data_IF_037295286753
#
_entry.id   IF_037295286753
#
_cell.length_a   1.000
_cell.length_b   1.000
_cell.length_c   1.000
_cell.angle_alpha   90.00
_cell.angle_beta   90.00
_cell.angle_gamma   90.00
#
_symmetry.space_group_name_H-M   'P 1'
#
loop_
_entity.id
_entity.type
_entity.pdbx_description
1 polymer ?
#
# COMPACT_ATOMS: atom_id res chain seq x y z
N UNK A 1 -57.13 18.07 74.64
CA UNK A 1 -57.35 19.79 74.51
C UNK A 1 -56.44 20.78 74.46
N UNK A 2 -56.66 21.67 72.81
CA UNK A 2 -55.72 23.02 72.94
C UNK A 2 -54.30 22.52 72.46
N UNK A 3 -54.01 23.10 71.02
CA UNK A 3 -54.49 24.01 69.98
C UNK A 3 -53.50 23.45 68.98
N UNK A 4 -54.47 23.67 67.36
CA UNK A 4 -53.87 23.79 66.46
C UNK A 4 -53.51 24.73 66.11
N UNK A 5 -52.22 25.47 65.58
CA UNK A 5 -51.97 27.11 64.80
C UNK A 5 -50.92 26.58 64.32
N UNK A 6 -51.40 26.82 62.80
CA UNK A 6 -50.65 26.74 61.38
C UNK A 6 -49.46 28.28 61.65
N UNK A 7 -48.43 28.29 60.85
CA UNK A 7 -47.12 29.49 60.65
C UNK A 7 -46.57 28.97 59.31
N UNK A 8 -47.52 29.11 58.33
CA UNK A 8 -47.02 29.82 57.01
C UNK A 8 -46.03 30.19 57.04
N UNK A 9 -44.75 29.68 56.60
CA UNK A 9 -43.45 30.14 56.05
C UNK A 9 -43.76 30.96 54.77
N UNK A 10 -43.40 31.77 54.56
CA UNK A 10 -43.19 32.32 52.62
C UNK A 10 -42.54 31.66 52.65
N UNK A 11 -42.51 30.86 51.36
CA UNK A 11 -41.40 30.69 50.33
C UNK A 11 -40.73 31.76 49.60
N UNK A 12 -39.65 32.41 49.72
CA UNK A 12 -39.22 33.83 49.12
C UNK A 12 -38.52 32.89 47.79
N UNK A 13 -39.51 32.42 47.01
CA UNK A 13 -38.78 32.15 45.11
C UNK A 13 -37.93 33.52 45.13
N UNK A 14 -36.64 33.97 45.42
CA UNK A 14 -36.31 34.43 44.78
C UNK A 14 -34.87 33.72 43.78
N UNK A 15 -35.68 32.86 42.78
CA UNK A 15 -35.37 32.80 41.09
C UNK A 15 -34.59 34.39 40.88
N UNK A 16 -33.46 34.51 41.43
CA UNK A 16 -33.06 35.83 40.63
C UNK A 16 -32.41 35.43 38.94
N UNK A 17 -33.39 35.26 37.93
CA UNK A 17 -32.43 35.26 36.98
C UNK A 17 -31.19 35.75 36.46
N UNK A 18 -30.36 35.35 36.92
CA UNK A 18 -28.77 35.73 36.40
C UNK A 18 -28.95 36.32 34.73
N UNK A 19 -29.78 36.11 34.22
CA UNK A 19 -30.03 36.85 32.91
C UNK A 19 -30.12 38.21 33.35
N UNK A 20 -31.23 38.93 34.29
CA UNK A 20 -31.74 40.10 34.39
C UNK A 20 -30.39 41.04 35.10
N UNK A 21 -29.52 40.36 36.32
CA UNK A 21 -28.43 40.93 36.73
C UNK A 21 -27.35 41.74 35.25
N UNK A 22 -27.22 40.34 34.38
CA UNK A 22 -26.18 41.05 33.02
C UNK A 22 -26.91 42.19 32.17
N UNK A 23 -28.42 41.92 32.05
CA UNK A 23 -29.04 43.60 31.46
C UNK A 23 -28.67 44.40 32.23
N UNK A 24 -28.85 44.83 33.69
CA UNK A 24 -29.00 45.91 34.32
C UNK A 24 -27.45 46.22 34.28
N UNK A 25 -26.31 45.35 34.35
CA UNK A 25 -25.02 46.38 34.18
C UNK A 25 -24.64 46.65 33.33
N UNK A 26 -24.96 45.74 32.06
CA UNK A 26 -25.10 46.37 30.47
C UNK A 26 -25.29 47.65 29.79
N UNK A 27 -27.12 47.94 31.35
CA UNK A 27 -27.30 49.30 30.38
C UNK A 27 -26.81 50.01 31.72
N UNK A 28 -26.33 49.85 32.61
CA UNK A 28 -25.38 51.25 33.41
C UNK A 28 -23.88 51.27 33.25
N UNK A 29 -22.95 50.25 32.22
CA UNK A 29 -22.00 50.75 31.28
C UNK A 29 -23.09 51.77 30.36
N UNK A 30 -23.77 51.48 29.81
CA UNK A 30 -24.05 52.22 28.77
C UNK A 30 -24.53 53.63 29.18
N UNK A 31 -24.94 54.15 30.42
CA UNK A 31 -25.66 55.47 31.08
C UNK A 31 -23.87 55.64 31.35
N UNK A 32 -22.78 55.34 32.30
CA UNK A 32 -21.96 55.79 32.43
C UNK A 32 -21.20 56.18 30.78
N UNK A 33 -21.46 55.96 29.65
CA UNK A 33 -20.21 56.22 28.51
C UNK A 33 -19.66 55.39 28.37
N UNK A 34 -19.29 54.02 28.76
CA UNK A 34 -18.18 53.07 28.52
C UNK A 34 -19.01 52.49 27.03
N UNK A 35 -20.16 52.31 26.86
CA UNK A 35 -20.86 51.68 25.76
C UNK A 35 -21.13 52.52 25.45
N UNK A 36 -21.40 52.84 23.42
CA UNK A 36 -21.82 53.95 22.97
C UNK A 36 -22.61 53.28 21.70
N UNK A 37 -23.83 53.10 21.38
CA UNK A 37 -24.79 52.82 20.28
C UNK A 37 -23.58 52.39 19.03
N UNK A 38 -22.91 51.27 18.71
CA UNK A 38 -22.32 50.97 17.08
C UNK A 38 -20.84 51.01 17.67
N UNK A 39 -20.81 50.70 19.40
CA UNK A 39 -19.57 50.27 19.84
C UNK A 39 -19.14 49.06 19.42
N UNK A 40 -19.84 47.91 19.04
CA UNK A 40 -19.86 46.66 18.84
C UNK A 40 -18.50 46.91 17.52
N UNK A 41 -17.95 46.52 17.99
CA UNK A 41 -16.77 45.91 17.11
C UNK A 41 -16.87 44.41 16.71
N UNK A 42 -17.47 43.99 15.66
CA UNK A 42 -17.34 42.73 15.33
C UNK A 42 -15.50 41.92 15.50
N UNK A 43 -14.88 41.57 16.21
CA UNK A 43 -13.86 41.02 16.12
C UNK A 43 -13.75 39.96 15.64
N UNK A 44 -12.97 40.38 14.25
CA UNK A 44 -12.85 38.81 14.03
C UNK A 44 -12.11 37.75 14.42
N UNK A 45 -12.36 36.63 14.77
CA UNK A 45 -11.98 36.07 15.46
C UNK A 45 -10.75 35.64 14.72
N UNK A 46 -9.39 35.71 15.61
CA UNK A 46 -7.99 35.17 15.19
C UNK A 46 -8.28 34.10 14.34
N UNK A 47 -7.49 35.06 12.99
CA UNK A 47 -7.86 33.79 11.81
C UNK A 47 -7.01 32.60 11.92
N UNK A 48 -7.93 31.42 11.98
CA UNK A 48 -7.25 30.07 11.92
C UNK A 48 -6.10 29.94 11.32
N UNK A 49 -4.48 29.14 11.74
CA UNK A 49 -3.83 29.28 10.77
C UNK A 49 -3.82 28.24 9.63
N UNK A 50 -3.73 28.51 8.39
CA UNK A 50 -3.47 27.80 7.94
C UNK A 50 -3.04 26.02 8.03
N UNK A 51 -1.95 26.08 8.76
CA UNK A 51 -1.54 24.63 9.48
C UNK A 51 -1.89 24.79 10.73
N UNK A 52 -3.36 24.53 11.36
CA UNK A 52 -3.41 24.06 12.39
C UNK A 52 -2.78 22.72 12.93
N UNK A 53 -1.90 22.71 13.40
CA UNK A 53 -1.18 21.56 14.13
C UNK A 53 -1.45 20.84 15.36
N UNK A 54 -2.14 21.85 16.27
CA UNK A 54 -2.54 21.53 17.19
C UNK A 54 -3.80 20.90 17.25
N UNK A 55 -4.81 21.64 16.23
CA UNK A 55 -5.77 20.88 15.42
C UNK A 55 -5.82 19.76 15.33
N UNK A 56 -4.74 19.63 14.47
CA UNK A 56 -4.44 17.99 13.73
C UNK A 56 -4.31 17.33 14.68
N UNK A 57 -3.97 17.39 15.83
CA UNK A 57 -3.27 16.28 16.93
C UNK A 57 -4.56 16.05 17.68
N UNK A 58 -5.69 17.01 18.01
CA UNK A 58 -6.63 16.93 18.62
C UNK A 58 -7.66 16.00 17.87
N UNK A 59 -7.72 16.21 16.41
CA UNK A 59 -8.71 15.33 15.77
C UNK A 59 -7.75 14.14 15.55
N UNK A 60 -6.78 13.96 15.44
CA UNK A 60 -5.91 12.37 15.83
C UNK A 60 -6.42 11.96 16.90
N UNK A 61 -6.36 12.49 18.17
CA UNK A 61 -6.61 12.38 19.37
C UNK A 61 -8.13 11.45 19.38
N UNK A 62 -8.77 11.71 18.81
CA UNK A 62 -10.28 11.81 18.74
C UNK A 62 -11.25 10.55 17.75
N UNK A 63 -9.83 10.49 16.30
CA UNK A 63 -9.65 9.08 16.07
C UNK A 63 -9.07 8.34 16.30
N UNK A 64 -8.36 8.18 16.96
CA UNK A 64 -7.62 6.99 17.71
C UNK A 64 -8.09 6.36 18.36
N UNK A 65 -8.60 5.18 18.01
CA UNK A 65 -8.96 4.13 18.59
C UNK A 65 -8.43 3.17 19.37
N UNK A 66 -7.81 3.04 20.60
CA UNK A 66 -7.28 2.68 21.30
C UNK A 66 -7.70 0.50 21.54
N UNK A 67 -7.89 0.29 20.49
CA UNK A 67 -8.03 -0.93 20.37
C UNK A 67 -7.20 -1.85 20.47
N UNK A 68 -6.87 -3.04 21.39
CA UNK A 68 -6.03 -4.04 20.68
C UNK A 68 -5.64 -4.36 19.35
N UNK A 69 -4.10 -4.36 19.31
CA UNK A 69 -3.50 -4.48 17.61
C UNK A 69 -4.36 -5.63 16.92
N UNK A 70 -4.85 -6.59 17.65
CA UNK A 70 -5.40 -7.84 17.15
C UNK A 70 -6.57 -7.48 16.17
N UNK A 71 -7.18 -6.48 16.54
CA UNK A 71 -8.54 -6.11 16.13
C UNK A 71 -7.99 -4.57 14.96
N UNK A 72 -7.37 -4.26 15.24
CA UNK A 72 -6.73 -3.35 14.42
C UNK A 72 -5.92 -3.87 12.98
N UNK A 73 -5.37 -4.87 13.03
CA UNK A 73 -4.20 -5.67 12.08
C UNK A 73 -3.29 -4.52 11.60
N UNK A 74 -3.18 -3.39 12.22
CA UNK A 74 -2.61 -2.42 11.43
C UNK A 74 -1.32 -2.26 11.41
N UNK A 75 -0.56 -2.37 10.37
CA UNK A 75 0.76 -2.52 10.17
C UNK A 75 1.69 -1.34 9.35
N UNK A 76 2.47 -0.28 9.85
CA UNK A 76 3.54 0.88 9.02
C UNK A 76 5.01 -0.07 9.51
N UNK A 77 5.08 -0.17 7.98
CA UNK A 77 6.74 -0.75 7.89
C UNK A 77 7.75 0.07 6.76
N UNK A 78 8.81 0.12 6.59
CA UNK A 78 9.13 0.53 5.23
C UNK A 78 9.40 -0.76 4.50
N UNK A 79 9.82 -0.34 2.84
CA UNK A 79 10.29 -1.50 1.94
C UNK A 79 11.37 -2.47 2.85
N UNK A 80 11.31 -3.38 2.58
CA UNK A 80 12.37 -4.43 2.59
C UNK A 80 13.65 -4.02 1.91
N UNK A 81 14.79 -3.93 2.18
CA UNK A 81 15.94 -3.43 1.80
C UNK A 81 16.38 -4.65 0.77
N UNK A 82 16.81 -4.61 -0.10
CA UNK A 82 17.42 -5.54 -1.37
C UNK A 82 18.84 -6.13 -0.72
N UNK A 83 18.93 -7.19 -0.45
CA UNK A 83 19.62 -8.21 -0.27
C UNK A 83 20.13 -8.82 -1.58
N UNK A 84 19.31 -8.81 -2.79
CA UNK A 84 20.12 -9.66 -3.79
C UNK A 84 20.58 -8.38 -4.47
N UNK A 85 22.35 -8.24 -4.36
CA UNK A 85 22.77 -7.11 -4.81
C UNK A 85 23.32 -7.52 -6.44
N UNK A 86 22.54 -6.27 -7.05
CA UNK A 86 22.61 -6.63 -8.46
C UNK A 86 22.50 -4.55 -8.84
N UNK A 87 21.71 -4.06 -7.67
CA UNK A 87 22.27 -2.53 -7.96
C UNK A 87 22.84 -1.89 -6.67
N UNK A 88 24.22 -1.23 -6.80
CA UNK A 88 24.75 -0.86 -5.83
C UNK A 88 24.00 -0.09 -4.69
N UNK A 89 24.15 0.01 -3.70
CA UNK A 89 24.40 1.06 -2.17
C UNK A 89 23.31 2.41 -2.80
N UNK A 90 21.43 1.59 -2.45
CA UNK A 90 20.84 2.71 -2.13
C UNK A 90 20.95 2.92 -0.30
N UNK A 91 21.31 4.00 0.50
CA UNK A 91 21.19 4.46 1.78
C UNK A 91 19.49 4.75 1.92
N UNK A 92 19.31 3.27 2.97
CA UNK A 92 17.82 2.92 3.52
C UNK A 92 17.11 4.55 3.72
N UNK A 93 17.71 6.15 3.74
CA UNK A 93 16.91 7.50 4.14
C UNK A 93 17.05 8.06 2.70
N UNK A 94 17.39 7.98 1.05
CA UNK A 94 16.78 8.11 0.34
C UNK A 94 16.90 7.54 -0.82
N UNK A 95 16.27 6.68 -1.09
CA UNK A 95 15.72 5.88 -2.81
C UNK A 95 15.14 6.89 -3.52
N UNK A 96 15.43 7.86 -4.08
CA UNK A 96 14.95 8.15 -5.08
C UNK A 96 13.94 7.25 -6.11
N UNK A 97 13.35 6.35 -5.81
CA UNK A 97 12.94 5.97 -6.57
C UNK A 97 12.01 6.57 -7.82
N UNK A 98 12.37 6.62 -9.07
CA UNK A 98 12.07 7.04 -10.28
C UNK A 98 10.25 6.46 -10.29
N UNK A 99 9.45 7.87 -9.74
CA UNK A 99 7.92 7.62 -9.37
C UNK A 99 7.28 7.28 -10.76
N UNK A 100 8.19 7.54 -11.99
CA UNK A 100 7.43 7.21 -13.34
C UNK A 100 8.03 5.95 -14.07
N UNK A 101 8.93 5.27 -13.25
CA UNK A 101 9.11 3.60 -13.51
C UNK A 101 8.36 3.01 -12.60
N UNK A 102 7.35 2.36 -13.51
CA UNK A 102 6.26 1.79 -13.18
C UNK A 102 6.55 0.59 -12.71
N UNK A 103 7.75 -0.20 -12.69
CA UNK A 103 8.31 -1.80 -12.53
C UNK A 103 8.84 -1.05 -11.20
N UNK A 104 9.64 -0.66 -10.81
CA UNK A 104 10.03 0.15 -9.52
C UNK A 104 8.83 0.46 -8.87
N UNK A 105 8.44 1.27 -8.86
CA UNK A 105 7.42 1.35 -8.05
C UNK A 105 6.27 0.11 -7.25
N UNK A 106 6.42 -0.73 -8.48
CA UNK A 106 5.68 -1.83 -8.47
C UNK A 106 6.07 -3.02 -7.78
N UNK A 107 7.42 -3.15 -7.66
CA UNK A 107 8.71 -3.95 -6.70
C UNK A 107 8.48 -2.82 -5.39
N UNK A 108 8.52 -1.77 -4.92
CA UNK A 108 8.53 -1.41 -3.96
C UNK A 108 7.48 -1.61 -3.13
N UNK A 109 6.14 -1.50 -3.64
CA UNK A 109 4.56 -1.65 -3.05
C UNK A 109 4.47 -3.48 -2.58
N UNK A 110 5.50 -4.14 -3.66
CA UNK A 110 5.39 -5.79 -3.09
C UNK A 110 6.56 -5.98 -1.73
N UNK A 111 7.59 -4.95 -2.00
CA UNK A 111 8.66 -5.26 -0.68
C UNK A 111 7.84 -4.79 0.15
N UNK A 112 7.17 -3.70 0.22
CA UNK A 112 6.43 -3.19 1.42
C UNK A 112 5.26 -3.90 1.94
N UNK A 113 4.52 -4.58 1.23
CA UNK A 113 3.33 -5.62 1.68
C UNK A 113 4.38 -6.86 2.43
N UNK A 114 5.19 -7.49 1.61
CA UNK A 114 6.26 -7.87 2.23
C UNK A 114 6.69 -7.92 3.65
N UNK A 115 7.40 -6.86 3.92
CA UNK A 115 7.58 -6.62 4.90
C UNK A 115 6.75 -6.70 6.05
N UNK A 116 5.33 -6.14 5.77
CA UNK A 116 4.34 -6.39 6.85
C UNK A 116 3.72 -7.66 6.84
N UNK A 117 3.70 -8.52 6.45
CA UNK A 117 3.76 -9.81 6.40
C UNK A 117 4.33 -10.47 7.32
N UNK A 118 5.83 -10.38 7.54
CA UNK A 118 6.73 -11.23 7.91
C UNK A 118 6.40 -10.49 9.41
N UNK A 119 6.59 -9.17 9.40
CA UNK A 119 6.16 -8.50 10.83
C UNK A 119 5.22 -9.06 11.57
N UNK A 120 3.54 -9.30 10.27
CA UNK A 120 2.47 -9.72 11.64
C UNK A 120 2.45 -10.84 11.63
N UNK A 121 2.52 -11.67 10.74
CA UNK A 121 2.47 -13.32 10.98
C UNK A 121 3.16 -13.93 12.31
N UNK A 122 4.41 -13.46 12.60
CA UNK A 122 4.80 -13.65 14.19
C UNK A 122 3.66 -13.13 15.49
N UNK A 123 3.75 -12.45 15.03
CA UNK A 123 2.27 -11.80 15.94
C UNK A 123 1.42 -12.41 16.46
N UNK A 124 0.93 -12.62 15.42
CA UNK A 124 -0.57 -13.29 15.19
C UNK A 124 -0.37 -15.17 15.73
N UNK A 125 0.76 -15.41 15.34
CA UNK A 125 0.97 -16.64 15.69
C UNK A 125 1.33 -17.16 17.45
N UNK A 126 2.10 -15.62 17.87
CA UNK A 126 2.12 -15.53 19.64
C UNK A 126 1.08 -15.49 20.20
N UNK A 127 -0.24 -14.58 19.43
CA UNK A 127 -1.58 -14.88 19.66
C UNK A 127 -2.49 -16.30 19.46
N UNK A 128 -1.69 -17.02 18.55
CA UNK A 128 -2.75 -18.06 18.75
C UNK A 128 -3.75 -18.56 17.47
N UNK A 129 -3.69 -16.96 16.70
CA UNK A 129 -4.72 -16.77 15.26
C UNK A 129 -4.30 -17.71 14.26
N UNK A 130 -5.19 -18.61 13.54
CA UNK A 130 -4.79 -19.62 12.54
C UNK A 130 -5.09 -18.00 11.24
N UNK A 131 -3.54 -18.30 10.86
CA UNK A 131 -3.48 -17.53 9.33
C UNK A 131 -3.81 -18.01 8.04
N UNK A 132 -3.27 -19.53 8.17
CA UNK A 132 -3.27 -20.24 6.59
C UNK A 132 -4.77 -20.21 6.60
N UNK A 133 -5.45 -20.08 5.30
CA UNK A 133 -6.66 -20.61 4.50
C UNK A 133 -6.45 -22.08 4.50
N UNK A 134 -7.44 -22.87 4.95
CA UNK A 134 -7.10 -24.44 4.99
C UNK A 134 -8.10 -24.70 3.69
N UNK A 135 -7.05 -25.85 2.31
CA UNK A 135 -7.88 -26.34 1.01
C UNK A 135 -9.02 -26.69 1.17
N UNK A 136 -9.88 -27.42 2.33
CA UNK A 136 -11.04 -27.85 2.79
C UNK A 136 -12.03 -26.83 3.39
N UNK A 137 -11.66 -25.78 3.01
CA UNK A 137 -12.92 -24.40 3.38
C UNK A 137 -12.99 -23.71 2.45
N UNK A 138 -14.53 -24.32 1.94
CA UNK A 138 -14.93 -23.40 0.95
C UNK A 138 -15.87 -22.57 1.31
N UNK A 139 -15.77 -21.23 1.33
CA UNK A 139 -16.53 -19.90 1.67
C UNK A 139 -15.97 -19.09 0.45
N UNK A 140 -17.25 -18.19 0.39
CA UNK A 140 -17.04 -17.36 -1.05
C UNK A 140 -16.05 -16.58 -1.11
N UNK A 141 -15.15 -16.69 -2.38
CA UNK A 141 -14.26 -15.46 -2.95
C UNK A 141 -14.14 -14.28 -3.12
N UNK A 142 -13.58 -13.54 -3.10
CA UNK A 142 -13.55 -12.33 -3.93
C UNK A 142 -13.95 -12.20 -5.58
N UNK A 143 -13.91 -12.97 -6.15
CA UNK A 143 -13.94 -13.89 -7.23
C UNK A 143 -14.05 -15.01 -7.74
N UNK A 144 -15.02 -14.98 -8.67
CA UNK A 144 -16.10 -16.69 -8.99
C UNK A 144 -14.74 -17.35 -9.09
N UNK A 145 -14.98 -18.69 -9.40
CA UNK A 145 -14.17 -19.68 -10.18
C UNK A 145 -14.41 -19.82 -11.70
N UNK A 146 -15.31 -19.28 -11.91
CA UNK A 146 -15.94 -19.18 -13.91
C UNK A 146 -14.54 -18.18 -14.10
N UNK A 147 -14.84 -17.10 -13.44
CA UNK A 147 -13.63 -16.05 -13.55
C UNK A 147 -12.13 -16.31 -13.39
N UNK A 148 -11.80 -16.96 -12.72
CA UNK A 148 -10.80 -17.61 -12.27
C UNK A 148 -9.83 -18.80 -13.34
N UNK A 149 -11.41 -19.19 -13.86
CA UNK A 149 -10.94 -20.33 -14.88
C UNK A 149 -10.33 -19.49 -16.44
N UNK A 150 -11.42 -18.53 -16.60
CA UNK A 150 -10.96 -17.34 -17.54
C UNK A 150 -9.17 -17.06 -17.54
N UNK A 151 -8.93 -16.91 -16.59
CA UNK A 151 -7.75 -15.88 -16.44
C UNK A 151 -6.83 -17.51 -16.40
N UNK A 152 -7.02 -18.50 -15.92
CA UNK A 152 -5.71 -19.51 -16.29
C UNK A 152 -5.82 -20.39 -17.57
N UNK A 153 -6.99 -20.10 -18.31
CA UNK A 153 -7.32 -20.55 -19.44
C UNK A 153 -6.37 -19.40 -20.60
N UNK A 154 -6.58 -18.41 -20.08
CA UNK A 154 -5.70 -16.76 -20.77
C UNK A 154 -4.21 -17.18 -20.38
N UNK A 155 -3.46 -17.40 -19.69
CA UNK A 155 -2.51 -17.86 -19.00
C UNK A 155 -1.88 -19.48 -19.97
N UNK A 156 -2.47 -20.01 -19.71
CA UNK A 156 -1.55 -21.18 -20.53
C UNK A 156 -2.35 -21.00 -22.22
N UNK A 157 -3.28 -20.28 -23.12
CA UNK A 157 -2.67 -20.06 -23.97
C UNK A 157 -1.50 -19.22 -24.61
N UNK A 158 -1.25 -18.14 -23.25
CA UNK A 158 0.33 -17.40 -23.70
C UNK A 158 1.35 -18.43 -23.40
N UNK A 159 1.55 -19.73 -22.71
CA UNK A 159 2.59 -19.87 -22.51
C UNK A 159 2.99 -20.53 -23.37
N UNK A 160 1.68 -21.26 -23.74
CA UNK A 160 1.57 -22.50 -25.34
C UNK A 160 1.93 -21.70 -26.68
N UNK A 161 1.94 -20.56 -26.42
CA UNK A 161 2.33 -19.73 -28.02
C UNK A 161 3.60 -19.11 -27.64
N UNK A 162 4.15 -18.92 -26.47
CA UNK A 162 5.60 -18.58 -26.17
C UNK A 162 6.63 -19.35 -26.35
N UNK A 163 5.65 -21.19 -25.71
CA UNK A 163 7.01 -22.43 -26.27
C UNK A 163 6.71 -23.12 -27.86
N UNK A 164 5.48 -22.49 -28.22
CA UNK A 164 5.33 -23.00 -30.05
C UNK A 164 6.54 -21.25 -30.94
N UNK A 165 6.69 -20.26 -30.37
CA UNK A 165 7.70 -19.27 -30.59
C UNK A 165 9.17 -20.25 -30.75
N UNK A 166 9.56 -20.55 -29.54
CA UNK A 166 10.66 -20.88 -29.10
C UNK A 166 11.21 -22.08 -29.93
N UNK A 167 9.94 -22.94 -29.80
CA UNK A 167 10.30 -24.41 -30.73
C UNK A 167 10.95 -23.67 -32.25
N UNK A 168 9.68 -23.04 -32.64
CA UNK A 168 9.81 -22.63 -33.94
C UNK A 168 11.53 -21.62 -34.22
N UNK A 169 11.66 -21.12 -33.28
CA UNK A 169 13.42 -20.68 -33.31
C UNK A 169 14.20 -21.72 -33.27
N UNK A 170 14.12 -22.66 -32.33
CA UNK A 170 14.93 -23.72 -32.08
C UNK A 170 15.10 -24.48 -33.54
N UNK A 171 13.86 -24.84 -34.06
CA UNK A 171 13.81 -25.60 -35.61
C UNK A 171 14.53 -24.62 -37.02
N UNK A 172 14.31 -23.54 -36.21
CA UNK A 172 14.93 -22.47 -37.57
C UNK A 172 16.72 -22.57 -37.52
N UNK A 173 17.18 -22.52 -36.35
CA UNK A 173 18.45 -22.78 -35.82
C UNK A 173 19.50 -24.10 -36.39
N UNK A 174 18.13 -25.79 -36.31
CA UNK A 174 18.72 -26.47 -36.17
C UNK A 174 18.72 -26.71 -38.07
N UNK A 175 17.79 -26.33 -38.59
CA UNK A 175 17.88 -26.24 -40.07
C UNK A 175 19.12 -25.58 -40.69
N UNK A 176 19.45 -24.27 -40.28
CA UNK A 176 20.54 -23.28 -40.72
C UNK A 176 21.90 -24.75 -40.38
N UNK A 177 22.23 -24.60 -38.87
CA UNK A 177 23.15 -25.61 -38.47
C UNK A 177 23.33 -27.13 -39.65
N UNK A 178 21.89 -27.80 -39.42
CA UNK A 178 21.85 -28.46 -40.82
C UNK A 178 22.35 -28.51 -42.20
N UNK A 179 22.32 -27.25 -42.75
CA UNK A 179 22.87 -27.27 -44.03
C UNK A 179 24.39 -27.08 -43.73
N UNK A 180 25.14 -25.98 -43.06
CA UNK A 180 26.31 -26.12 -42.55
C UNK A 180 26.93 -26.99 -42.68
N UNK A 181 26.29 -27.90 -41.92
CA UNK A 181 27.02 -29.54 -41.75
C UNK A 181 27.61 -30.59 -42.76
N UNK A 182 26.07 -29.85 -43.90
CA UNK A 182 26.44 -30.99 -45.37
C UNK A 182 27.14 -30.25 -45.98
N UNK A 183 27.14 -28.67 -46.00
CA UNK A 183 28.71 -28.37 -47.09
C UNK A 183 29.28 -28.56 -46.47
N UNK A 184 29.95 -28.66 -45.31
CA UNK A 184 31.26 -28.85 -44.68
C UNK A 184 31.68 -30.27 -44.70
N UNK A 185 30.84 -31.40 -44.21
CA UNK A 185 30.91 -33.03 -44.47
C UNK A 185 31.22 -33.26 -46.53
N UNK A 186 30.20 -32.42 -47.29
CA UNK A 186 30.84 -32.51 -48.46
C UNK A 186 32.38 -32.11 -49.03
N UNK A 187 32.49 -31.27 -48.72
CA UNK A 187 33.73 -30.46 -48.57
C UNK A 187 35.30 -31.08 -47.96
N UNK A 188 34.97 -31.39 -46.79
CA UNK A 188 35.79 -32.43 -46.32
C UNK A 188 36.13 -34.02 -46.93
N UNK A 189 34.49 -34.28 -47.63
CA UNK A 189 34.86 -35.59 -48.03
C UNK A 189 35.75 -35.45 -49.33
N UNK A 190 35.47 -34.22 -50.35
CA UNK A 190 36.43 -33.37 -51.60
C UNK A 190 37.88 -33.53 -51.00
N UNK A 191 38.15 -32.81 -49.93
CA UNK A 191 39.36 -32.64 -49.17
C UNK A 191 40.29 -33.63 -49.40
N UNK A 192 39.65 -35.32 -48.85
CA UNK A 192 39.99 -36.28 -48.02
C UNK A 192 40.27 -37.04 -49.53
N UNK A 193 39.35 -36.86 -50.43
CA UNK A 193 39.31 -37.50 -51.63
C UNK A 193 40.60 -36.80 -52.67
N UNK A 194 41.16 -36.19 -52.51
CA UNK A 194 42.27 -35.04 -53.47
C UNK A 194 43.28 -35.45 -52.63
N UNK A 195 43.47 -35.63 -51.42
CA UNK A 195 44.87 -35.67 -50.35
C UNK A 195 45.10 -37.32 -51.09
N UNK A 196 44.00 -38.13 -51.01
CA UNK A 196 44.04 -39.90 -51.51
C UNK A 196 44.53 -39.97 -52.52
N UNK A 197 43.84 -38.86 -53.22
CA UNK A 197 44.62 -39.17 -54.84
C UNK A 197 45.98 -38.29 -54.78
N UNK A 198 46.32 -37.67 -54.35
CA UNK A 198 47.72 -37.32 -54.50
C UNK A 198 48.75 -38.05 -53.98
N UNK A 199 48.68 -39.01 -52.31
CA UNK A 199 49.21 -39.83 -51.52
C UNK A 199 50.04 -40.75 -52.92
N UNK A 200 48.12 -41.34 -53.81
CA UNK A 200 48.24 -42.26 -54.44
C UNK A 200 49.12 -42.13 -55.67
N UNK A 201 49.32 -41.04 -56.23
CA UNK A 201 50.09 -40.02 -57.36
C UNK A 201 52.15 -40.17 -57.12
N UNK A 202 52.14 -39.76 -55.48
CA UNK A 202 53.03 -39.73 -55.29
C UNK A 202 54.10 -41.27 -55.08
N UNK A 203 53.16 -42.36 -54.57
CA UNK A 203 53.46 -43.65 -54.66
C UNK A 203 53.51 -44.21 -56.25
N UNK A 204 53.57 -43.50 -56.91
CA UNK A 204 53.48 -44.14 -58.44
C UNK A 204 54.72 -43.61 -59.45
N UNK A 205 55.51 -42.52 -58.51
CA UNK A 205 56.89 -41.86 -58.81
C UNK A 205 57.67 -43.04 -58.00
#
# INVERSE_FOLDING_TARGET
MLHHEDESSPESDSDFDASELTDKELQEAFSQGKLKPGLNVVLEGKKKPFNDASGLKQSLKDLKNELPWVERLDVTVDPVADTTGQNGQTDPNTSDINAEDDFQREMCFYRQAQAAVLYSLPRLRKLKVATKRPDDYFAEMAKTDQHMQKIRHKLQLKQASMEKSEKAKQLRALRKYGKKVQVEVLQKRQKEKSAMMTQIKKKKK
#
